data_IF_659147632450
#
_entry.id   IF_659147632450
#
_cell.length_a   1.000
_cell.length_b   1.000
_cell.length_c   1.000
_cell.angle_alpha   90.00
_cell.angle_beta   90.00
_cell.angle_gamma   90.00
#
_symmetry.space_group_name_H-M   'P 1'
#
loop_
_entity.id
_entity.type
_entity.pdbx_description
1 polymer ?
#
# COMPACT_ATOMS: atom_id res chain seq x y z
N UNK A 1 15.69 42.15 -18.01
CA UNK A 1 14.83 41.10 -17.65
C UNK A 1 15.77 39.88 -17.61
N UNK A 2 16.23 38.94 -17.09
CA UNK A 2 17.16 38.10 -17.64
C UNK A 2 16.50 36.88 -17.95
N UNK A 3 16.06 36.15 -19.51
CA UNK A 3 15.52 35.43 -19.27
C UNK A 3 16.42 33.91 -19.90
N UNK A 4 17.36 34.13 -18.67
CA UNK A 4 17.93 32.73 -18.42
C UNK A 4 16.86 31.39 -18.38
N UNK A 5 17.09 30.45 -19.49
CA UNK A 5 16.57 29.15 -19.76
C UNK A 5 17.15 28.46 -18.33
N UNK A 6 15.99 27.47 -17.86
CA UNK A 6 16.98 26.54 -16.36
C UNK A 6 17.65 25.74 -17.06
N UNK A 7 18.54 25.52 -16.84
CA UNK A 7 19.53 24.20 -16.62
C UNK A 7 18.23 22.88 -16.76
N UNK A 8 19.38 22.09 -17.99
CA UNK A 8 18.65 21.64 -18.63
C UNK A 8 18.30 20.21 -16.61
N UNK A 9 17.19 19.42 -16.90
CA UNK A 9 17.07 18.30 -15.55
C UNK A 9 18.32 17.39 -15.74
N UNK A 10 18.75 17.68 -14.54
CA UNK A 10 19.60 16.90 -14.03
C UNK A 10 19.42 15.21 -14.31
N UNK A 11 20.98 14.47 -13.78
CA UNK A 11 20.24 13.08 -14.29
C UNK A 11 19.56 12.48 -13.04
N UNK A 12 19.79 13.21 -11.83
CA UNK A 12 18.79 12.85 -10.82
C UNK A 12 17.49 12.93 -10.87
N UNK A 13 16.99 14.28 -11.72
CA UNK A 13 15.74 14.58 -12.15
C UNK A 13 15.21 13.35 -12.83
N UNK A 14 15.81 12.95 -13.68
CA UNK A 14 15.52 12.11 -14.61
C UNK A 14 15.40 10.39 -13.99
N UNK A 15 16.07 10.01 -13.18
CA UNK A 15 16.03 8.54 -12.55
C UNK A 15 14.68 8.95 -11.41
N UNK A 16 14.72 9.93 -10.79
CA UNK A 16 14.13 10.42 -9.20
C UNK A 16 12.65 10.04 -9.72
N UNK A 17 11.39 9.91 -10.32
CA UNK A 17 10.65 9.62 -11.34
C UNK A 17 10.66 8.02 -11.33
N UNK A 18 11.97 7.64 -11.99
CA UNK A 18 11.68 6.02 -11.72
C UNK A 18 11.99 5.34 -10.31
N UNK A 19 12.91 6.31 -9.54
CA UNK A 19 13.01 5.64 -7.88
C UNK A 19 11.23 5.98 -7.12
N UNK A 20 10.64 6.38 -7.53
CA UNK A 20 9.42 6.94 -6.83
C UNK A 20 8.42 5.72 -7.31
N UNK A 21 8.56 5.71 -9.02
CA UNK A 21 7.47 4.56 -9.41
C UNK A 21 7.84 3.18 -8.66
N UNK A 22 9.26 3.02 -8.75
CA UNK A 22 9.71 1.46 -8.04
C UNK A 22 9.25 1.19 -6.75
N UNK A 23 9.24 2.43 -6.14
CA UNK A 23 8.96 2.25 -4.49
C UNK A 23 7.33 2.21 -4.38
N UNK A 24 6.88 2.60 -5.20
CA UNK A 24 5.31 2.58 -5.09
C UNK A 24 4.75 1.23 -5.92
N UNK A 25 5.34 0.96 -7.06
CA UNK A 25 5.74 -0.67 -7.42
C UNK A 25 5.36 -1.51 -6.49
N UNK A 26 6.73 -1.66 -5.30
CA UNK A 26 7.46 -2.75 -4.74
C UNK A 26 6.34 -2.40 -3.24
N UNK A 27 5.90 -1.58 -3.08
CA UNK A 27 4.87 -1.25 -1.87
C UNK A 27 3.80 -1.79 -2.22
N UNK A 28 2.94 -1.68 -3.46
CA UNK A 28 1.71 -2.34 -3.34
C UNK A 28 1.98 -3.48 -3.84
N UNK A 29 2.80 -4.50 -4.89
CA UNK A 29 2.58 -5.77 -4.96
C UNK A 29 3.34 -6.73 -3.89
N UNK A 30 3.79 -6.43 -3.09
CA UNK A 30 4.39 -6.84 -1.81
C UNK A 30 3.03 -6.80 -1.11
N UNK A 31 1.91 -5.89 -1.07
CA UNK A 31 0.68 -5.92 -0.45
C UNK A 31 -0.49 -7.22 -0.68
N UNK A 32 -0.02 -7.45 -2.47
CA UNK A 32 -1.01 -8.22 -3.10
C UNK A 32 -1.34 -9.81 -2.43
N UNK A 33 0.12 -10.74 -2.18
CA UNK A 33 0.38 -11.96 -1.76
C UNK A 33 -0.65 -11.52 -0.21
N UNK A 34 -0.65 -10.84 0.25
CA UNK A 34 -1.72 -11.02 1.32
C UNK A 34 -3.49 -10.69 1.71
N UNK A 35 -3.46 -9.97 0.84
CA UNK A 35 -5.03 -10.03 0.19
C UNK A 35 -5.45 -11.10 -0.90
N UNK A 36 -4.21 -12.15 -1.65
CA UNK A 36 -4.68 -12.78 -1.81
C UNK A 36 -4.79 -14.15 -1.27
N UNK A 37 -3.71 -14.44 -0.06
CA UNK A 37 -4.11 -15.24 0.82
C UNK A 37 -5.22 -15.37 1.66
N UNK A 38 -6.24 -14.36 1.86
CA UNK A 38 -7.01 -13.64 2.49
C UNK A 38 -8.28 -14.37 1.08
N UNK A 39 -8.08 -13.63 0.20
CA UNK A 39 -9.63 -13.92 -0.40
C UNK A 39 -9.66 -15.39 -1.61
N UNK A 40 -8.38 -15.43 -1.81
CA UNK A 40 -8.37 -16.65 -2.84
C UNK A 40 -7.44 -17.75 -2.35
N UNK A 41 -6.44 -17.70 -1.23
CA UNK A 41 -6.01 -18.76 -0.30
C UNK A 41 -4.76 -19.26 -0.91
N UNK A 42 -4.25 -18.37 -2.29
CA UNK A 42 -3.23 -18.41 -2.96
C UNK A 42 -1.98 -18.28 -2.22
N UNK A 43 -0.53 -18.77 -2.53
CA UNK A 43 0.29 -18.58 -1.93
C UNK A 43 0.80 -19.48 -0.48
N UNK A 44 -0.12 -20.83 -0.57
CA UNK A 44 -0.70 -21.42 0.92
C UNK A 44 -1.46 -20.63 1.93
N UNK A 45 -2.16 -19.62 1.43
CA UNK A 45 -3.23 -18.82 2.24
C UNK A 45 -3.78 -19.59 3.13
N UNK A 46 -5.01 -19.32 4.38
CA UNK A 46 -5.94 -19.59 4.50
C UNK A 46 -7.55 -19.73 3.68
N UNK A 47 -7.51 -19.01 2.90
CA UNK A 47 -8.98 -18.62 2.04
C UNK A 47 -9.82 -17.83 3.08
N UNK A 48 -10.77 -17.19 2.35
CA UNK A 48 -11.83 -16.70 3.14
C UNK A 48 -12.37 -16.94 4.28
N UNK A 49 -13.22 -18.01 4.27
CA UNK A 49 -14.04 -18.73 5.30
C UNK A 49 -12.90 -18.81 6.48
N UNK A 50 -12.00 -19.54 6.53
CA UNK A 50 -11.07 -19.24 7.68
C UNK A 50 -10.07 -17.97 7.96
N UNK A 51 -10.15 -16.84 7.12
CA UNK A 51 -9.47 -15.56 6.61
C UNK A 51 -10.91 -15.10 8.06
N UNK A 52 -12.29 -14.77 7.98
CA UNK A 52 -13.48 -14.56 8.25
C UNK A 52 -13.64 -14.98 10.01
N UNK A 53 -12.99 -16.21 10.41
CA UNK A 53 -13.18 -17.05 11.35
C UNK A 53 -12.00 -16.54 12.42
N UNK A 54 -11.21 -16.52 11.72
CA UNK A 54 -9.67 -15.81 12.28
C UNK A 54 -10.17 -14.53 12.77
N UNK A 55 -10.51 -13.73 12.27
CA UNK A 55 -11.35 -12.32 12.39
C UNK A 55 -12.22 -11.99 13.90
N UNK A 56 -13.34 -13.13 13.71
CA UNK A 56 -13.89 -13.18 14.62
C UNK A 56 -13.11 -13.73 16.42
N UNK A 57 -12.68 -14.80 16.00
CA UNK A 57 -12.13 -15.60 16.88
C UNK A 57 -10.36 -15.32 17.86
N UNK A 58 -9.91 -14.47 16.88
CA UNK A 58 -8.28 -14.30 17.26
C UNK A 58 -8.71 -12.68 17.46
N UNK A 59 -8.96 -11.79 16.65
CA UNK A 59 -9.25 -10.39 16.68
C UNK A 59 -10.42 -9.69 17.64
N UNK A 60 -11.75 -10.90 17.36
CA UNK A 60 -12.65 -10.17 17.75
C UNK A 60 -13.63 -9.02 17.27
N UNK A 61 -12.97 -9.08 15.83
CA UNK A 61 -13.79 -8.24 15.06
C UNK A 61 -14.41 -9.01 13.88
N UNK A 62 -15.55 -8.43 13.10
CA UNK A 62 -16.78 -9.08 12.57
C UNK A 62 -15.99 -9.52 11.38
N UNK A 63 -16.40 -10.74 11.02
CA UNK A 63 -15.51 -11.83 9.52
C UNK A 63 -15.77 -11.05 8.59
N UNK A 64 -16.31 -9.84 8.35
CA UNK A 64 -16.74 -8.80 6.54
C UNK A 64 -15.89 -8.07 6.55
N UNK A 65 -14.76 -7.97 7.93
CA UNK A 65 -13.52 -7.13 7.69
C UNK A 65 -12.69 -7.88 7.33
N UNK A 66 -12.60 -8.95 7.00
CA UNK A 66 -11.85 -9.71 6.42
C UNK A 66 -11.65 -9.95 5.03
N UNK A 67 -13.03 -9.87 4.56
CA UNK A 67 -13.24 -9.68 3.02
C UNK A 67 -12.69 -8.55 3.06
N UNK A 68 -13.22 -6.97 3.44
CA UNK A 68 -12.55 -5.41 2.94
C UNK A 68 -11.04 -5.25 3.33
N UNK A 69 -10.47 -5.58 4.21
CA UNK A 69 -9.00 -6.20 4.72
C UNK A 69 -8.25 -6.69 3.20
N UNK A 70 -8.91 -8.13 2.90
CA UNK A 70 -8.09 -8.17 1.26
C UNK A 70 -8.52 -8.00 0.31
N UNK A 71 -9.44 -7.17 0.19
CA UNK A 71 -9.79 -5.91 -0.88
C UNK A 71 -9.11 -4.80 -0.95
N UNK A 72 -8.56 -4.44 0.10
CA UNK A 72 -7.50 -3.03 0.33
C UNK A 72 -5.96 -3.65 0.16
N UNK A 73 -5.46 -4.70 0.40
CA UNK A 73 -4.27 -5.31 0.13
C UNK A 73 -4.50 -5.81 -0.88
N UNK A 74 -5.23 -6.16 -2.35
CA UNK A 74 -4.97 -6.86 -3.20
C UNK A 74 -5.51 -6.05 -4.07
N UNK A 75 -6.86 -5.86 -4.16
CA UNK A 75 -6.73 -4.86 -5.12
C UNK A 75 -6.35 -2.94 -4.94
N UNK A 76 -6.24 -2.91 -3.74
CA UNK A 76 -5.94 -1.50 -3.06
C UNK A 76 -3.74 -1.57 -3.61
N UNK A 77 -3.22 -2.60 -3.34
CA UNK A 77 -1.88 -3.12 -3.78
C UNK A 77 -1.85 -2.99 -5.65
N UNK A 78 -2.92 -3.24 -5.84
CA UNK A 78 -2.55 -3.36 -7.62
C UNK A 78 -2.49 -1.92 -8.13
N UNK A 79 -3.72 -1.28 -8.09
CA UNK A 79 -4.32 0.28 -8.17
C UNK A 79 -3.12 1.00 -7.49
N UNK A 80 -2.19 0.68 -6.41
CA UNK A 80 -1.32 1.49 -6.13
C UNK A 80 0.16 1.43 -6.79
N UNK A 81 0.29 0.25 -7.53
CA UNK A 81 1.21 -0.33 -7.98
C UNK A 81 1.11 0.09 -9.68
N UNK A 82 0.32 0.31 -9.94
CA UNK A 82 -0.14 0.77 -11.35
C UNK A 82 -0.22 2.31 -10.87
N UNK A 83 -0.22 3.50 -9.82
CA UNK A 83 -0.78 4.65 -9.74
C UNK A 83 -1.92 4.56 -10.09
N UNK A 84 -3.03 3.81 -10.43
CA UNK A 84 -4.38 4.40 -10.75
C UNK A 84 -5.24 4.48 -9.44
N UNK A 85 -5.59 5.90 -9.58
CA UNK A 85 -6.34 6.44 -8.38
C UNK A 85 -5.50 5.96 -6.93
N UNK A 86 -4.48 6.53 -7.01
CA UNK A 86 -3.05 6.49 -6.28
C UNK A 86 -3.89 6.60 -4.72
N UNK A 87 -3.95 8.11 -4.48
CA UNK A 87 -4.25 8.97 -3.44
C UNK A 87 -5.06 7.79 -2.54
N UNK A 88 -6.45 7.50 -3.15
CA UNK A 88 -7.51 7.10 -2.60
C UNK A 88 -6.77 5.43 -2.13
N UNK A 89 -6.54 4.40 -3.00
CA UNK A 89 -5.84 3.34 -2.84
C UNK A 89 -4.69 3.28 -1.51
N UNK A 90 -3.66 4.65 -2.00
CA UNK A 90 -2.53 4.69 -0.34
C UNK A 90 -3.05 5.15 0.80
N UNK A 91 -4.78 5.89 0.58
CA UNK A 91 -4.84 6.20 2.04
C UNK A 91 -5.62 5.08 2.53
N UNK A 92 -6.64 4.15 1.81
CA UNK A 92 -7.03 3.13 2.70
C UNK A 92 -6.44 2.28 2.71
N UNK A 93 -5.05 1.99 2.46
CA UNK A 93 -3.98 0.78 3.02
C UNK A 93 -3.16 1.60 4.44
N UNK A 94 -2.72 2.83 4.32
CA UNK A 94 -2.36 3.67 4.98
C UNK A 94 -2.95 3.59 6.49
N UNK A 95 -4.37 3.65 6.22
CA UNK A 95 -5.87 3.79 7.17
C UNK A 95 -5.33 2.14 7.73
N UNK A 96 -5.79 0.97 6.85
CA UNK A 96 -5.31 -0.25 7.15
C UNK A 96 -4.64 -0.86 8.40
N UNK A 97 -3.32 -0.16 7.54
CA UNK A 97 -1.82 -0.66 8.12
C UNK A 97 -2.05 -0.20 9.74
N UNK A 98 -2.36 1.30 9.84
CA UNK A 98 -2.33 1.47 11.61
C UNK A 98 -3.01 1.46 11.90
N UNK A 99 -4.16 1.19 11.52
CA UNK A 99 -5.43 -0.44 12.39
C UNK A 99 -5.10 -1.26 13.07
N UNK A 100 -4.01 -1.80 12.18
CA UNK A 100 -3.58 -3.21 11.85
C UNK A 100 -2.13 -2.70 13.29
N UNK A 101 -1.53 -1.79 13.26
CA UNK A 101 -0.70 -1.39 14.04
C UNK A 101 -1.33 -1.41 15.64
N UNK A 102 -2.35 -0.51 16.13
CA UNK A 102 -2.65 -0.35 17.19
C UNK A 102 -3.92 -1.16 17.50
N UNK A 103 -4.45 -2.23 16.84
CA UNK A 103 -5.36 -2.92 16.90
C UNK A 103 -4.92 -4.59 17.29
N UNK A 104 -3.76 -4.72 16.68
CA UNK A 104 -3.08 -5.95 16.83
C UNK A 104 -1.45 -6.44 16.79
N UNK A 105 -0.81 -5.25 16.74
CA UNK A 105 0.28 -5.31 17.25
C UNK A 105 0.88 -4.67 18.09
N UNK A 106 0.65 -3.55 18.66
CA UNK A 106 0.85 -2.81 19.50
C UNK A 106 1.17 -3.32 20.92
N UNK A 107 0.60 -4.15 21.71
CA UNK A 107 0.89 -4.92 22.73
C UNK A 107 1.86 -5.84 22.76
N UNK A 108 2.45 -6.24 21.49
CA UNK A 108 3.58 -7.24 21.00
C UNK A 108 4.97 -6.34 21.13
N UNK A 109 4.77 -5.01 21.18
CA UNK A 109 5.63 -4.42 21.17
C UNK A 109 6.38 -4.06 19.55
N UNK A 110 7.89 -3.47 19.54
CA UNK A 110 8.31 -2.79 18.14
C UNK A 110 8.71 -3.89 17.17
N UNK A 111 9.49 -4.77 17.70
CA UNK A 111 9.98 -5.93 16.64
C UNK A 111 9.54 -6.93 15.50
N UNK A 112 9.01 -6.65 14.55
CA UNK A 112 8.56 -7.73 14.06
C UNK A 112 8.37 -8.90 13.95
N UNK A 113 10.09 -9.44 14.67
CA UNK A 113 10.27 -11.29 14.37
C UNK A 113 9.40 -11.41 16.20
N UNK A 114 9.09 -10.20 16.81
CA UNK A 114 8.12 -10.84 18.25
C UNK A 114 7.00 -10.78 17.89
N UNK A 115 6.05 -10.19 16.32
CA UNK A 115 5.02 -10.43 16.08
C UNK A 115 4.40 -8.64 16.47
N UNK A 116 5.58 -7.67 16.55
CA UNK A 116 5.44 -6.18 16.56
C UNK A 116 4.97 -5.43 15.73
N UNK A 117 4.94 -4.05 15.53
CA UNK A 117 4.33 -2.79 14.91
C UNK A 117 5.12 -2.92 14.06
N UNK A 118 6.45 -2.81 13.94
CA UNK A 118 7.85 -2.11 13.28
C UNK A 118 7.30 -2.50 11.22
N UNK A 119 6.72 -3.17 11.12
CA UNK A 119 6.76 -3.63 10.05
C UNK A 119 5.11 -3.15 9.05
N UNK A 120 4.10 -3.28 9.85
CA UNK A 120 2.93 -2.23 9.40
C UNK A 120 3.26 -1.14 9.28
N UNK A 121 3.88 -0.47 10.42
CA UNK A 121 4.13 0.83 10.77
C UNK A 121 4.91 1.39 9.71
N UNK A 122 5.97 0.45 9.18
CA UNK A 122 6.83 1.10 8.22
C UNK A 122 6.06 1.35 6.59
N UNK A 123 5.33 0.25 6.34
CA UNK A 123 4.24 0.35 5.36
C UNK A 123 3.52 1.41 5.20
N UNK A 124 2.16 1.68 6.44
CA UNK A 124 1.51 2.38 6.39
C UNK A 124 2.37 4.01 6.35
N UNK A 125 3.61 4.09 6.58
CA UNK A 125 3.85 5.48 5.98
C UNK A 125 4.44 5.76 5.23
N UNK A 126 5.27 5.06 4.35
CA UNK A 126 5.11 4.57 3.12
C UNK A 126 3.80 4.40 2.02
N UNK A 127 2.81 4.43 2.41
CA UNK A 127 1.34 4.33 2.01
C UNK A 127 0.85 5.71 2.11
N UNK A 128 1.29 6.42 3.28
CA UNK A 128 0.59 7.53 3.55
C UNK A 128 1.48 8.79 2.72
N UNK A 129 2.93 8.76 2.13
CA UNK A 129 3.39 9.25 1.55
C UNK A 129 2.63 9.12 0.11
N UNK A 130 2.38 8.08 -0.39
CA UNK A 130 1.40 8.67 -1.81
C UNK A 130 0.01 8.96 -1.27
N UNK A 131 -0.20 8.73 -0.45
CA UNK A 131 -1.51 9.57 -0.43
C UNK A 131 -1.58 10.66 -0.40
N UNK A 132 -0.45 12.01 0.16
CA UNK A 132 0.02 13.08 -0.03
C UNK A 132 0.23 13.52 -1.19
N UNK A 133 1.41 12.77 -1.40
CA UNK A 133 2.60 13.02 -3.03
C UNK A 133 1.42 13.00 -4.48
N UNK A 134 0.44 11.55 -3.92
CA UNK A 134 -0.20 10.82 -5.53
C UNK A 134 1.02 10.37 -6.03
N UNK A 135 0.71 10.19 -7.08
CA UNK A 135 1.29 8.60 -8.18
C UNK A 135 2.60 9.39 -8.90
N UNK A 136 2.82 10.45 -8.93
CA UNK A 136 4.59 10.78 -10.18
C UNK A 136 3.76 10.31 -11.17
N UNK A 137 4.63 10.88 -11.88
CA UNK A 137 4.54 11.09 -13.63
C UNK A 137 4.48 9.71 -14.53
N UNK A 138 5.37 8.53 -13.77
CA UNK A 138 5.36 7.04 -14.19
C UNK A 138 4.18 6.13 -13.52
N UNK A 139 2.45 6.79 -13.49
CA UNK A 139 1.72 6.58 -13.21
C UNK A 139 0.26 6.30 -13.88
N UNK A 140 -0.61 5.61 -13.90
CA UNK A 140 -1.49 5.96 -14.81
C UNK A 140 -2.40 7.28 -14.26
N UNK A 141 -2.64 7.26 -13.26
CA UNK A 141 -3.58 8.84 -13.16
C UNK A 141 -2.43 9.98 -13.55
N UNK A 142 -1.39 9.70 -14.03
CA UNK A 142 -0.32 10.82 -14.80
C UNK A 142 -0.56 10.84 -16.59
N UNK A 143 -0.61 9.13 -16.65
CA UNK A 143 -1.41 9.07 -18.14
C UNK A 143 -2.58 9.34 -18.68
N UNK A 144 -3.58 9.29 -17.70
CA UNK A 144 -5.18 9.69 -18.30
C UNK A 144 -5.06 10.91 -18.08
N UNK A 145 -4.59 11.83 -17.04
CA UNK A 145 -4.32 13.29 -17.46
C UNK A 145 -3.57 13.77 -18.37
N UNK A 146 -2.90 13.43 -19.39
CA UNK A 146 -2.29 13.51 -20.20
C UNK A 146 -2.98 13.22 -21.61
N UNK A 147 -4.13 12.78 -21.51
CA UNK A 147 -4.85 11.77 -22.21
C UNK A 147 -6.33 12.90 -22.30
N UNK A 148 -6.73 13.63 -21.14
CA UNK A 148 -7.45 14.20 -21.22
C UNK A 148 -7.58 15.56 -21.87
#
# INVERSE_FOLDING_TARGET
>A
MSNANPPPASLTDRIDTYADAMVRAAAGLILMPHGAQKLFGWFGGSGLAAAENSFQTKLGLPGWLAVAAGIVEFFGGLALALGLGTRVAAALIAAQMFFIVFAVHWSAGFFAQKGGFEYPLLWGVVALSYAIRGGGHCSLDAELKRRA
#
